data_IF_164920265014
#
_entry.id   IF_164920265014
#
_cell.length_a   1.000
_cell.length_b   1.000
_cell.length_c   1.000
_cell.angle_alpha   90.00
_cell.angle_beta   90.00
_cell.angle_gamma   90.00
#
_symmetry.space_group_name_H-M   'P 1'
#
loop_
_entity.id
_entity.type
_entity.pdbx_description
1 polymer ?
#
# COMPACT_ATOMS: atom_id res chain seq x y z
N UNK A 1 31.42 -24.57 -19.56
CA UNK A 1 30.23 -23.84 -19.06
C UNK A 1 30.82 -23.25 -17.32
N UNK A 2 31.32 -21.91 -17.59
CA UNK A 2 32.11 -21.40 -16.61
C UNK A 2 30.73 -21.06 -15.05
N UNK A 3 30.80 -21.76 -14.16
CA UNK A 3 29.94 -21.09 -12.74
C UNK A 3 30.28 -19.76 -12.54
N UNK A 4 31.29 -19.31 -12.81
CA UNK A 4 31.09 -17.63 -12.76
C UNK A 4 29.97 -16.87 -13.79
N UNK A 5 30.22 -17.39 -14.88
CA UNK A 5 28.85 -16.55 -16.03
C UNK A 5 27.67 -17.11 -15.24
N UNK A 6 27.09 -18.02 -15.09
CA UNK A 6 25.95 -18.65 -14.45
C UNK A 6 25.55 -17.78 -13.15
N UNK A 7 26.41 -17.46 -12.56
CA UNK A 7 26.14 -16.98 -11.08
C UNK A 7 25.92 -15.38 -11.70
N UNK A 8 26.34 -14.54 -12.73
CA UNK A 8 26.53 -13.73 -13.12
C UNK A 8 24.84 -13.40 -14.01
N UNK A 9 24.57 -14.10 -14.63
CA UNK A 9 23.29 -14.39 -15.18
C UNK A 9 21.96 -14.67 -14.43
N UNK A 10 22.40 -15.08 -13.37
CA UNK A 10 20.98 -15.56 -12.32
C UNK A 10 21.19 -14.29 -11.29
N UNK A 11 22.12 -13.80 -11.17
CA UNK A 11 22.36 -12.40 -10.45
C UNK A 11 21.49 -11.37 -11.41
N UNK A 12 22.06 -10.78 -12.53
CA UNK A 12 21.42 -10.28 -13.38
C UNK A 12 19.81 -11.01 -13.40
N UNK A 13 19.50 -11.77 -13.60
CA UNK A 13 18.19 -12.47 -13.65
C UNK A 13 17.21 -11.80 -12.16
N UNK A 14 17.72 -12.19 -10.93
CA UNK A 14 17.17 -11.79 -9.64
C UNK A 14 16.94 -10.26 -9.79
N UNK A 15 18.01 -9.55 -10.12
CA UNK A 15 18.02 -8.22 -10.23
C UNK A 15 17.13 -7.57 -11.13
N UNK A 16 16.61 -8.28 -12.04
CA UNK A 16 15.96 -7.80 -13.45
C UNK A 16 14.01 -8.47 -12.28
N UNK A 17 14.40 -9.61 -11.88
CA UNK A 17 13.14 -10.04 -11.00
C UNK A 17 12.51 -9.07 -10.23
N UNK A 18 13.61 -8.68 -9.11
CA UNK A 18 13.53 -7.96 -8.18
C UNK A 18 12.75 -6.69 -8.38
N UNK A 19 12.96 -6.03 -9.63
CA UNK A 19 13.18 -4.75 -10.29
C UNK A 19 11.98 -4.55 -11.41
N UNK A 20 11.92 -5.71 -12.24
CA UNK A 20 10.54 -5.52 -13.46
C UNK A 20 9.40 -5.73 -13.04
N UNK A 21 8.80 -5.50 -11.68
CA UNK A 21 7.54 -5.18 -11.25
C UNK A 21 7.55 -3.62 -10.75
N UNK A 22 8.39 -2.76 -10.77
CA UNK A 22 8.42 -1.63 -9.87
C UNK A 22 8.37 -0.14 -10.75
N UNK A 23 9.68 -0.35 -11.66
CA UNK A 23 9.46 1.35 -12.24
C UNK A 23 9.81 1.88 -14.21
N UNK A 24 8.86 1.09 -14.40
CA UNK A 24 8.81 0.97 -16.18
C UNK A 24 7.36 1.11 -16.35
N UNK A 25 6.63 2.07 -16.26
CA UNK A 25 5.62 2.44 -17.45
C UNK A 25 4.01 2.13 -16.80
N UNK A 26 3.54 2.18 -15.43
CA UNK A 26 1.94 1.95 -15.24
C UNK A 26 1.71 3.03 -14.25
N UNK A 27 1.19 4.06 -14.20
CA UNK A 27 1.04 5.31 -13.88
C UNK A 27 0.03 4.87 -13.08
N UNK A 28 -1.02 4.00 -14.23
CA UNK A 28 -2.60 3.68 -13.70
C UNK A 28 -2.25 2.70 -12.66
N UNK A 29 -1.50 1.63 -12.60
CA UNK A 29 -0.91 0.52 -11.70
C UNK A 29 -0.89 1.65 -10.01
N UNK A 30 0.19 2.21 -10.29
CA UNK A 30 0.41 3.07 -9.34
C UNK A 30 -0.63 3.63 -8.56
N UNK A 31 -1.58 4.41 -9.24
CA UNK A 31 -2.73 5.04 -9.06
C UNK A 31 -3.12 4.18 -8.17
N UNK A 32 -3.92 3.39 -9.15
CA UNK A 32 -4.74 1.85 -8.33
C UNK A 32 -4.63 1.55 -7.21
N UNK A 33 -3.19 1.02 -7.18
CA UNK A 33 -2.35 0.67 -5.55
C UNK A 33 -2.51 1.69 -4.75
N UNK A 34 -2.53 2.72 -4.59
CA UNK A 34 -2.59 4.23 -3.82
C UNK A 34 -4.25 3.65 -3.13
N UNK A 35 -5.25 3.93 -4.39
CA UNK A 35 -6.60 3.78 -4.29
C UNK A 35 -6.80 3.05 -3.07
N UNK A 36 -6.26 1.99 -3.74
CA UNK A 36 -6.54 0.17 -3.31
C UNK A 36 -6.77 0.60 -1.60
N UNK A 37 -5.34 0.96 -1.46
CA UNK A 37 -4.62 0.84 -0.09
C UNK A 37 -5.65 1.81 0.56
N UNK A 38 -5.56 2.94 0.06
CA UNK A 38 -6.35 3.94 0.65
C UNK A 38 -8.06 3.62 1.20
N UNK A 39 -8.60 3.16 0.51
CA UNK A 39 -10.11 2.31 0.41
C UNK A 39 -9.88 1.06 1.50
N UNK A 40 -9.15 0.29 1.57
CA UNK A 40 -8.73 -1.05 2.41
C UNK A 40 -8.46 -0.19 4.30
N UNK A 41 -7.76 0.54 4.16
CA UNK A 41 -7.52 1.31 5.11
C UNK A 41 -8.52 1.75 5.95
N UNK A 42 -9.44 2.92 5.03
CA UNK A 42 -10.75 3.64 5.57
C UNK A 42 -11.71 2.31 6.16
N UNK A 43 -11.88 1.34 4.89
CA UNK A 43 -12.81 -0.04 5.11
C UNK A 43 -12.59 -0.37 6.38
N UNK A 44 -11.38 -0.75 7.12
CA UNK A 44 -11.20 -1.70 8.05
C UNK A 44 -11.09 -0.90 9.28
N UNK A 45 -11.17 0.07 9.28
CA UNK A 45 -10.43 1.21 10.36
C UNK A 45 -12.40 1.39 10.84
N UNK A 46 -12.79 1.55 9.51
CA UNK A 46 -14.74 2.18 9.63
C UNK A 46 -15.39 0.95 10.45
N UNK A 47 -15.13 -0.35 9.83
CA UNK A 47 -15.75 -1.72 10.17
C UNK A 47 -15.28 -2.14 11.94
N UNK A 48 -13.77 -1.70 12.37
CA UNK A 48 -13.45 -1.95 13.53
C UNK A 48 -14.23 -1.17 14.07
N UNK A 49 -14.24 0.10 13.99
CA UNK A 49 -15.22 0.95 14.30
C UNK A 49 -16.69 0.91 14.24
N UNK A 50 -17.00 0.34 13.64
CA UNK A 50 -18.30 -0.07 13.37
C UNK A 50 -18.91 -1.55 14.34
N UNK A 51 -17.71 -2.03 14.64
CA UNK A 51 -17.94 -3.24 15.23
C UNK A 51 -17.76 -3.03 16.74
N UNK A 52 -16.68 -1.95 17.05
CA UNK A 52 -16.33 -1.68 18.88
C UNK A 52 -18.29 -0.42 19.13
N UNK A 53 -18.50 0.10 17.84
CA UNK A 53 -19.86 0.69 18.02
C UNK A 53 -20.77 -0.59 18.89
N UNK A 54 -21.31 -1.46 18.32
CA UNK A 54 -21.91 -2.39 18.42
C UNK A 54 -21.68 -3.31 19.85
N UNK A 55 -20.58 -3.54 20.43
CA UNK A 55 -19.89 -4.10 21.48
C UNK A 55 -20.30 -3.22 22.66
N UNK A 56 -20.23 -2.06 22.34
CA UNK A 56 -20.36 -0.85 23.33
C UNK A 56 -21.20 -0.67 23.57
N UNK A 57 -22.29 -0.64 22.61
CA UNK A 57 -23.86 0.16 22.52
C UNK A 57 -23.43 1.46 22.04
N UNK A 58 -22.67 2.35 21.57
CA UNK A 58 -22.03 3.49 21.36
C UNK A 58 -23.11 3.50 20.33
N UNK A 59 -23.74 4.90 19.92
CA UNK A 59 -24.32 5.63 18.93
C UNK A 59 -22.82 5.64 17.69
N UNK A 60 -22.99 5.51 16.24
CA UNK A 60 -22.32 5.41 15.60
C UNK A 60 -20.54 6.81 15.46
N UNK A 61 -19.95 6.39 16.33
CA UNK A 61 -19.20 7.76 17.44
C UNK A 61 -17.71 7.07 16.93
N UNK A 62 -17.47 5.40 17.72
CA UNK A 62 -16.26 5.12 17.29
C UNK A 62 -16.03 4.97 16.14
N UNK A 63 -16.79 4.50 14.75
CA UNK A 63 -17.06 4.49 13.70
C UNK A 63 -16.30 5.66 12.98
N UNK A 64 -16.76 6.84 13.38
CA UNK A 64 -16.75 8.25 13.05
C UNK A 64 -15.25 8.35 13.07
N UNK A 65 -15.14 8.26 14.73
CA UNK A 65 -13.50 8.22 15.03
C UNK A 65 -12.03 7.59 14.01
N UNK A 66 -13.02 5.98 14.01
CA UNK A 66 -12.02 5.25 13.17
C UNK A 66 -11.79 5.64 11.83
N UNK A 67 -13.02 5.70 11.22
CA UNK A 67 -12.75 6.67 9.90
C UNK A 67 -11.68 7.31 9.29
N UNK A 68 -11.88 8.61 10.51
CA UNK A 68 -11.15 9.53 10.33
C UNK A 68 -9.71 9.48 10.34
N UNK A 69 -9.41 8.71 11.57
CA UNK A 69 -8.24 7.29 11.56
C UNK A 69 -7.90 6.89 10.26
N UNK A 70 -8.94 5.90 9.60
CA UNK A 70 -8.46 5.70 8.65
C UNK A 70 -8.03 6.52 7.57
N UNK A 71 -8.58 6.86 7.19
CA UNK A 71 -8.67 8.64 6.11
C UNK A 71 -7.25 8.72 6.63
N UNK A 72 -6.76 9.52 7.48
CA UNK A 72 -5.68 9.71 7.67
C UNK A 72 -4.13 9.08 7.53
N UNK A 73 -4.41 7.48 7.92
CA UNK A 73 -3.41 6.81 7.82
C UNK A 73 -3.35 6.90 6.29
N UNK A 74 -4.50 6.59 5.81
CA UNK A 74 -4.40 6.22 3.92
C UNK A 74 -3.91 7.54 3.10
N UNK A 75 -4.49 8.74 3.60
CA UNK A 75 -3.44 9.78 3.00
C UNK A 75 -2.13 9.75 2.96
N UNK A 76 -1.44 9.58 4.22
CA UNK A 76 -0.19 9.52 4.96
C UNK A 76 0.64 8.15 4.18
N UNK A 77 -0.14 7.30 3.50
CA UNK A 77 0.81 6.24 2.60
C UNK A 77 0.71 6.63 1.20
N UNK A 78 -0.74 7.36 0.68
CA UNK A 78 -0.54 8.01 -0.70
C UNK A 78 0.92 8.89 -0.68
N UNK A 79 0.97 9.67 0.24
CA UNK A 79 1.85 11.04 -0.10
C UNK A 79 3.44 10.37 0.27
N UNK A 80 3.21 9.20 0.74
CA UNK A 80 4.84 8.90 1.82
C UNK A 80 5.10 7.84 0.32
N UNK A 81 4.09 7.41 -0.99
CA UNK A 81 4.39 6.61 -1.79
C UNK A 81 4.71 7.51 -3.10
N UNK A 82 3.68 8.71 -2.97
CA UNK A 82 4.18 9.75 -4.13
C UNK A 82 5.70 10.78 -3.83
N UNK A 83 6.07 10.66 -2.94
CA UNK A 83 7.29 11.49 -2.23
C UNK A 83 8.74 10.29 -2.55
N UNK A 84 8.18 9.46 -2.83
CA UNK A 84 9.20 7.93 -2.57
C UNK A 84 9.62 8.35 -4.49
N UNK A 85 8.18 8.15 -5.35
CA UNK A 85 8.41 8.35 -6.66
C UNK A 85 9.13 9.57 -7.28
N UNK A 86 9.03 10.63 -6.48
CA UNK A 86 9.24 11.59 -7.04
C UNK A 86 10.59 12.16 -6.46
N UNK A 87 11.60 11.21 -5.56
CA UNK A 87 12.61 11.13 -4.83
C UNK A 87 14.05 10.34 -6.14
N UNK A 88 13.59 9.44 -7.09
CA UNK A 88 14.51 9.04 -7.63
C UNK A 88 14.22 9.68 -8.76
#
# INVERSE_FOLDING_TARGET
MDLKELKNKIKKTNLIKTTSETHKGNAFGIAMRMGTEFVAAVFVASFIGFYLDKWLDTKPILMLIFFFIGAATGILNVVRTSKMINKE
#
